data_IF_259981096897
#
_entry.id   IF_259981096897
#
_cell.length_a   1.000
_cell.length_b   1.000
_cell.length_c   1.000
_cell.angle_alpha   90.00
_cell.angle_beta   90.00
_cell.angle_gamma   90.00
#
_symmetry.space_group_name_H-M   'P 1'
#
loop_
_entity.id
_entity.type
_entity.pdbx_description
1 polymer ?
#
# COMPACT_ATOMS: atom_id res chain seq x y z
N UNK A 1 -2.45 11.49 -16.06
CA UNK A 1 -2.65 11.70 -17.42
C UNK A 1 -2.36 10.08 -17.71
N UNK A 2 -3.82 9.62 -18.17
CA UNK A 2 -3.98 8.27 -18.93
C UNK A 2 -3.03 8.94 -20.82
N UNK A 3 -1.85 7.47 -20.98
CA UNK A 3 -2.15 7.33 -21.96
C UNK A 3 -1.49 6.43 -22.75
N UNK A 4 -1.94 6.23 -23.93
CA UNK A 4 -2.25 4.82 -24.68
C UNK A 4 -0.97 3.44 -23.92
N UNK A 5 -0.85 2.72 -24.00
CA UNK A 5 -0.32 1.62 -23.59
C UNK A 5 0.05 0.62 -24.87
N UNK A 6 1.39 0.33 -24.98
CA UNK A 6 1.97 -0.83 -25.64
C UNK A 6 2.78 -1.79 -24.71
N UNK A 7 1.94 -2.89 -24.43
CA UNK A 7 2.34 -3.74 -23.77
C UNK A 7 3.71 -4.74 -24.35
N UNK A 8 3.21 -4.99 -25.24
CA UNK A 8 3.85 -6.36 -26.34
C UNK A 8 4.87 -5.75 -27.22
N UNK A 9 4.94 -3.80 -27.17
CA UNK A 9 6.18 -3.19 -28.01
C UNK A 9 5.98 -3.52 -29.58
N UNK A 10 4.84 -3.72 -29.72
CA UNK A 10 4.82 -3.56 -31.30
C UNK A 10 4.09 -2.22 -32.22
N UNK A 11 4.28 -0.98 -31.39
CA UNK A 11 4.24 -0.26 -32.00
C UNK A 11 2.76 0.46 -31.52
N UNK A 12 1.58 0.05 -31.63
CA UNK A 12 0.32 -0.23 -31.55
C UNK A 12 -0.22 0.60 -30.59
N UNK A 13 -1.40 0.55 -29.38
CA UNK A 13 -1.66 1.09 -28.51
C UNK A 13 -3.14 0.73 -28.24
N UNK A 14 -3.41 -0.01 -26.58
CA UNK A 14 -4.93 -0.02 -26.11
C UNK A 14 -5.41 -1.02 -27.33
N UNK A 15 -4.47 -1.96 -27.76
CA UNK A 15 -5.39 -2.76 -28.85
C UNK A 15 -6.43 -3.79 -28.00
N UNK A 16 -6.10 -4.40 -26.59
CA UNK A 16 -6.62 -5.46 -26.40
C UNK A 16 -7.52 -4.84 -24.66
N UNK A 17 -8.76 -3.85 -24.72
CA UNK A 17 -9.16 -3.03 -23.85
C UNK A 17 -10.01 -4.27 -22.81
N UNK A 18 -10.72 -3.75 -21.41
CA UNK A 18 -11.06 -4.73 -20.81
C UNK A 18 -13.00 -4.91 -21.36
N UNK A 19 -12.73 -6.44 -21.58
CA UNK A 19 -14.19 -6.87 -22.72
C UNK A 19 -14.95 -6.91 -21.30
N UNK A 20 -16.48 -6.75 -21.35
CA UNK A 20 -17.24 -7.83 -20.57
C UNK A 20 -17.87 -8.60 -21.78
N UNK A 21 -17.80 -9.91 -21.83
CA UNK A 21 -18.43 -11.22 -22.73
C UNK A 21 -19.81 -11.34 -21.91
N UNK A 22 -19.99 -11.57 -21.01
CA UNK A 22 -21.28 -12.09 -20.59
C UNK A 22 -22.54 -10.82 -20.03
N UNK A 23 -22.28 -9.90 -20.60
CA UNK A 23 -23.03 -9.10 -20.66
C UNK A 23 -23.12 -8.46 -18.70
N UNK A 24 -22.59 -8.95 -17.86
CA UNK A 24 -23.41 -8.68 -16.54
C UNK A 24 -22.46 -7.18 -16.27
N UNK A 25 -21.70 -6.22 -16.88
CA UNK A 25 -20.96 -5.34 -16.26
C UNK A 25 -19.74 -5.60 -15.65
N UNK A 26 -18.92 -6.32 -15.57
CA UNK A 26 -17.79 -6.68 -15.12
C UNK A 26 -16.90 -7.65 -15.74
N UNK A 27 -15.88 -7.36 -16.33
CA UNK A 27 -14.69 -8.05 -16.54
C UNK A 27 -14.41 -9.01 -15.48
N UNK A 28 -14.10 -10.29 -15.09
CA UNK A 28 -13.91 -11.16 -14.38
C UNK A 28 -13.17 -12.01 -15.01
N UNK A 29 -13.03 -13.47 -14.53
CA UNK A 29 -11.93 -14.39 -15.06
C UNK A 29 -12.40 -15.59 -15.91
N UNK A 30 -11.80 -15.76 -16.62
CA UNK A 30 -12.46 -17.42 -17.72
C UNK A 30 -11.44 -18.17 -16.73
N UNK A 31 -12.10 -19.74 -17.36
CA UNK A 31 -11.41 -20.74 -17.02
C UNK A 31 -11.64 -21.56 -17.85
N UNK A 32 -10.77 -22.27 -18.70
CA UNK A 32 -11.02 -23.37 -19.85
C UNK A 32 -10.17 -24.23 -19.08
N UNK A 33 -11.03 -25.85 -19.26
CA UNK A 33 -10.30 -27.12 -19.35
C UNK A 33 -9.21 -27.41 -20.42
N UNK A 34 -7.82 -27.32 -19.89
CA UNK A 34 -7.35 -27.78 -20.90
C UNK A 34 -6.07 -28.79 -20.07
N UNK A 35 -5.84 -29.65 -21.02
CA UNK A 35 -4.45 -30.38 -20.60
C UNK A 35 -3.06 -30.67 -20.10
N UNK A 36 -2.71 -29.52 -20.69
CA UNK A 36 -1.44 -28.25 -19.82
C UNK A 36 -1.41 -27.82 -18.93
N UNK A 37 -2.99 -27.47 -18.63
CA UNK A 37 -3.11 -26.26 -17.57
C UNK A 37 -2.61 -26.42 -16.19
N UNK A 38 -2.46 -25.56 -16.11
CA UNK A 38 -1.66 -25.03 -14.62
C UNK A 38 -2.48 -24.71 -13.39
N UNK A 39 -3.53 -25.24 -13.40
CA UNK A 39 -4.62 -25.10 -12.78
C UNK A 39 -5.47 -26.15 -12.12
N UNK A 40 -5.75 -26.76 -10.71
CA UNK A 40 -7.14 -27.55 -10.58
C UNK A 40 -7.96 -27.05 -9.52
N UNK A 41 -8.95 -27.62 -9.58
CA UNK A 41 -10.24 -27.20 -8.97
C UNK A 41 -9.58 -27.75 -7.49
N UNK A 42 -10.30 -26.46 -6.89
CA UNK A 42 -9.68 -27.10 -4.98
C UNK A 42 -10.14 -28.21 -4.24
N UNK A 43 -10.16 -28.81 -3.64
CA UNK A 43 -10.64 -29.84 -2.80
C UNK A 43 -11.71 -29.82 -1.72
N UNK A 44 -11.51 -28.58 -1.55
CA UNK A 44 -12.48 -28.01 -0.60
C UNK A 44 -13.59 -27.83 -1.08
N UNK A 45 -13.19 -26.51 -2.06
CA UNK A 45 -14.50 -26.02 -2.69
C UNK A 45 -14.31 -25.89 -4.22
N UNK A 46 -14.80 -26.53 -5.36
CA UNK A 46 -14.67 -26.62 -6.80
C UNK A 46 -15.19 -25.44 -7.33
N UNK A 47 -15.36 -24.11 -6.61
CA UNK A 47 -15.43 -22.91 -7.37
C UNK A 47 -14.00 -22.11 -6.96
N UNK A 48 -12.85 -22.70 -6.42
CA UNK A 48 -11.70 -22.26 -6.36
C UNK A 48 -10.92 -22.70 -7.15
N UNK A 49 -9.72 -22.13 -7.55
CA UNK A 49 -8.44 -22.54 -8.39
C UNK A 49 -7.50 -22.73 -7.29
N UNK A 50 -6.64 -23.62 -7.17
CA UNK A 50 -5.39 -24.32 -6.64
C UNK A 50 -4.25 -24.26 -7.96
N UNK A 51 -2.73 -23.76 -7.41
CA UNK A 51 -1.87 -24.30 -8.46
C UNK A 51 -1.94 -25.74 -8.46
N UNK A 52 -1.42 -26.61 -9.95
CA UNK A 52 -1.40 -27.65 -10.18
C UNK A 52 0.41 -28.22 -9.35
N UNK A 53 -0.51 -29.58 -8.68
CA UNK A 53 0.77 -30.05 -8.02
C UNK A 53 1.29 -31.76 -9.02
N UNK A 54 2.79 -31.98 -9.13
CA UNK A 54 3.08 -33.29 -10.01
C UNK A 54 2.08 -34.42 -9.92
N UNK A 55 1.38 -34.49 -8.27
CA UNK A 55 0.79 -35.52 -8.29
C UNK A 55 -0.88 -35.33 -8.67
N UNK A 56 -1.48 -34.16 -8.74
CA UNK A 56 -2.59 -34.02 -9.40
C UNK A 56 -3.15 -35.35 -10.67
N UNK A 57 -4.35 -35.10 -10.26
CA UNK A 57 -4.83 -35.80 -11.74
C UNK A 57 -6.22 -35.34 -11.76
N UNK A 58 -6.47 -34.38 -13.22
CA UNK A 58 -7.34 -33.96 -13.95
C UNK A 58 -8.95 -33.62 -13.57
N UNK A 59 -9.50 -33.35 -13.73
CA UNK A 59 -9.18 -32.64 -14.83
C UNK A 59 -8.27 -30.95 -14.54
N UNK A 60 -7.55 -30.42 -15.93
CA UNK A 60 -6.85 -29.36 -15.44
C UNK A 60 -7.00 -27.99 -16.21
N UNK A 61 -6.60 -27.09 -15.68
CA UNK A 61 -7.28 -25.53 -16.26
C UNK A 61 -6.40 -25.18 -16.30
N UNK A 62 -6.82 -23.68 -17.52
CA UNK A 62 -6.06 -22.74 -17.37
C UNK A 62 -7.30 -21.25 -17.32
N UNK A 63 -5.91 -20.23 -16.84
CA UNK A 63 -6.92 -19.40 -16.37
C UNK A 63 -6.67 -17.57 -17.12
N UNK A 64 -7.49 -17.29 -17.60
CA UNK A 64 -7.35 -15.95 -18.22
C UNK A 64 -7.87 -14.88 -17.44
N UNK A 65 -7.81 -13.46 -17.96
CA UNK A 65 -8.90 -12.64 -18.12
C UNK A 65 -10.02 -12.40 -18.80
N UNK A 66 -11.54 -12.35 -18.33
CA UNK A 66 -12.60 -12.36 -19.35
C UNK A 66 -12.02 -11.44 -20.53
N UNK A 67 -12.26 -11.57 -21.56
CA UNK A 67 -11.50 -10.98 -23.03
C UNK A 67 -11.64 -11.63 -24.19
N UNK A 68 -11.48 -11.03 -25.07
CA UNK A 68 -11.08 -11.46 -26.58
C UNK A 68 -9.63 -11.04 -26.40
N UNK A 69 -8.79 -12.15 -26.87
CA UNK A 69 -6.68 -11.73 -27.48
C UNK A 69 -7.24 -11.01 -28.66
N UNK A 70 -7.59 -9.73 -28.81
CA UNK A 70 -7.68 -8.78 -30.15
C UNK A 70 -6.27 -8.52 -30.93
N UNK A 71 -5.17 -8.82 -30.12
CA UNK A 71 -3.81 -8.41 -30.93
C UNK A 71 -3.31 -9.83 -31.20
N UNK A 72 -3.72 -10.61 -30.45
CA UNK A 72 -2.94 -12.27 -31.05
C UNK A 72 -1.65 -12.29 -30.26
N UNK A 73 -1.47 -11.97 -29.00
CA UNK A 73 -0.55 -12.21 -28.15
C UNK A 73 -0.58 -13.38 -27.31
N UNK A 74 -1.90 -13.71 -26.83
CA UNK A 74 -2.24 -14.36 -26.47
C UNK A 74 -2.82 -14.51 -24.74
N UNK A 75 -2.83 -13.20 -24.52
CA UNK A 75 -3.21 -12.58 -23.39
C UNK A 75 -4.10 -12.14 -23.40
N UNK A 76 -5.15 -11.73 -22.41
CA UNK A 76 -6.32 -11.14 -22.57
C UNK A 76 -7.03 -9.87 -21.79
N UNK A 77 -7.46 -8.81 -22.18
CA UNK A 77 -7.80 -7.91 -21.53
C UNK A 77 -6.43 -7.02 -20.70
N UNK A 78 -5.40 -7.01 -21.07
CA UNK A 78 -3.76 -6.78 -20.49
C UNK A 78 -4.21 -5.40 -21.20
N UNK A 79 -4.36 -4.92 -21.90
CA UNK A 79 -4.27 -3.58 -22.39
C UNK A 79 -5.23 -2.36 -21.76
N UNK A 80 -5.47 -2.00 -20.17
CA UNK A 80 -6.21 -1.78 -19.68
C UNK A 80 -5.26 0.13 -19.29
N UNK A 81 -6.19 1.22 -19.53
CA UNK A 81 -6.04 2.48 -20.04
C UNK A 81 -4.69 2.56 -19.14
N UNK A 82 -3.01 2.91 -19.96
CA UNK A 82 -2.01 3.07 -19.17
C UNK A 82 -1.84 4.65 -18.63
N UNK A 83 -0.58 4.61 -18.25
CA UNK A 83 -0.34 5.86 -17.69
C UNK A 83 0.80 5.57 -16.90
N UNK A 84 1.07 7.02 -16.07
CA UNK A 84 2.13 6.86 -15.13
C UNK A 84 0.95 6.88 -13.92
N UNK A 85 1.62 6.03 -12.88
CA UNK A 85 1.25 5.83 -11.71
C UNK A 85 1.72 6.90 -10.84
N UNK A 86 1.05 7.95 -9.96
CA UNK A 86 1.55 8.70 -9.17
C UNK A 86 2.39 8.52 -8.24
N UNK A 87 1.92 6.94 -7.43
CA UNK A 87 2.66 6.72 -6.59
C UNK A 87 4.08 6.05 -6.95
N UNK A 88 4.05 6.32 -8.13
CA UNK A 88 5.62 5.80 -8.70
C UNK A 88 6.50 6.97 -9.18
N UNK A 89 5.91 8.44 -9.21
CA UNK A 89 6.43 9.19 -9.76
C UNK A 89 7.23 10.32 -8.80
N UNK A 90 6.87 10.03 -7.32
CA UNK A 90 7.46 10.88 -6.68
C UNK A 90 9.07 10.77 -6.67
N UNK A 91 9.43 12.01 -6.29
CA UNK A 91 11.26 12.11 -6.36
C UNK A 91 12.05 11.31 -5.70
N UNK A 92 11.61 10.52 -4.57
CA UNK A 92 12.12 9.89 -3.15
C UNK A 92 12.31 8.42 -4.04
N UNK A 93 13.62 7.90 -3.82
CA UNK A 93 13.96 6.43 -4.12
C UNK A 93 13.13 6.31 -5.91
N UNK A 94 13.16 7.64 -6.45
CA UNK A 94 12.59 6.91 -8.39
C UNK A 94 13.39 6.45 -9.21
N UNK A 95 13.21 5.25 -9.75
CA UNK A 95 13.76 4.50 -10.54
C UNK A 95 12.97 4.69 -12.27
N UNK A 96 13.52 4.55 -13.11
CA UNK A 96 12.68 4.81 -15.14
C UNK A 96 12.47 3.36 -14.67
N UNK A 97 13.44 1.79 -14.42
CA UNK A 97 12.77 0.94 -14.59
C UNK A 97 11.82 0.52 -13.67
N UNK A 98 10.76 1.43 -13.11
CA UNK A 98 9.96 1.30 -12.10
C UNK A 98 8.78 1.48 -13.08
N UNK A 99 7.70 0.15 -13.53
CA UNK A 99 6.76 -0.01 -14.51
C UNK A 99 6.15 1.38 -14.35
N UNK A 100 5.39 2.35 -14.86
CA UNK A 100 4.85 3.54 -14.04
C UNK A 100 4.93 4.76 -13.64
N UNK A 101 6.48 5.21 -13.84
CA UNK A 101 7.61 5.65 -12.95
C UNK A 101 7.61 7.47 -13.45
N UNK A 102 7.16 7.20 -14.87
CA UNK A 102 6.90 8.32 -16.22
C UNK A 102 8.82 8.70 -16.57
N UNK A 103 8.67 9.74 -17.32
CA UNK A 103 9.86 10.30 -17.76
C UNK A 103 10.83 10.74 -17.02
N UNK A 104 10.59 11.40 -16.00
CA UNK A 104 11.12 11.71 -14.79
C UNK A 104 10.48 12.37 -13.48
N UNK A 105 11.35 11.94 -12.48
CA UNK A 105 10.28 12.09 -10.84
C UNK A 105 9.65 13.29 -11.41
N UNK A 106 8.50 13.56 -10.54
CA UNK A 106 7.73 14.60 -10.72
C UNK A 106 7.02 14.98 -12.55
N UNK A 107 7.33 14.26 -13.31
CA UNK A 107 6.83 14.12 -14.63
C UNK A 107 5.08 14.69 -14.67
N UNK A 108 4.31 13.84 -13.74
CA UNK A 108 2.95 14.53 -13.78
C UNK A 108 2.38 15.85 -13.45
N UNK A 109 1.46 16.77 -13.78
CA UNK A 109 1.72 17.65 -13.60
C UNK A 109 0.57 17.50 -12.03
N UNK A 110 -0.32 16.56 -11.85
CA UNK A 110 -0.95 16.54 -10.79
C UNK A 110 -0.45 16.08 -9.08
N UNK A 111 0.79 15.33 -9.95
CA UNK A 111 1.89 15.01 -8.74
C UNK A 111 2.58 16.72 -8.37
N UNK A 112 3.00 17.13 -9.56
CA UNK A 112 3.55 18.49 -9.50
C UNK A 112 3.34 19.62 -8.21
N UNK A 113 1.89 19.55 -8.91
CA UNK A 113 0.63 20.52 -8.15
C UNK A 113 0.82 20.29 -6.59
N UNK A 114 0.70 19.05 -6.19
CA UNK A 114 0.66 18.38 -5.03
C UNK A 114 2.01 18.34 -4.18
N UNK A 115 3.13 18.56 -4.70
CA UNK A 115 4.81 18.40 -4.30
C UNK A 115 4.76 20.17 -3.73
N UNK A 116 4.05 21.00 -5.40
CA UNK A 116 4.09 22.64 -4.81
C UNK A 116 3.78 22.95 -3.95
N UNK A 117 2.38 22.21 -3.48
CA UNK A 117 1.62 23.07 -2.18
C UNK A 117 1.81 22.09 -1.10
N UNK A 118 2.51 21.27 -1.10
CA UNK A 118 3.71 20.95 0.04
C UNK A 118 4.75 21.37 0.58
N UNK A 119 5.21 21.98 -0.53
CA UNK A 119 6.67 22.73 -0.70
C UNK A 119 6.29 24.12 0.37
N UNK A 120 5.38 24.74 -0.14
CA UNK A 120 4.23 25.53 -0.09
C UNK A 120 4.06 25.77 1.77
N UNK A 121 3.66 25.04 2.23
CA UNK A 121 3.06 24.44 3.57
C UNK A 121 4.01 23.60 4.27
N UNK A 122 5.16 24.58 4.37
CA UNK A 122 6.21 23.64 5.65
C UNK A 122 5.85 23.30 6.75
N UNK A 123 4.23 23.69 7.26
CA UNK A 123 3.89 22.96 8.65
C UNK A 123 3.24 21.76 8.68
N UNK A 124 3.12 21.22 7.37
CA UNK A 124 2.71 19.50 7.19
C UNK A 124 3.84 18.38 7.57
N UNK A 125 3.12 18.06 9.15
CA UNK A 125 3.82 17.26 10.05
C UNK A 125 4.06 15.57 9.72
N UNK A 126 2.77 15.40 9.08
CA UNK A 126 1.99 14.10 8.86
C UNK A 126 1.49 14.01 7.52
N UNK A 127 1.10 12.62 6.92
CA UNK A 127 0.35 12.41 5.68
C UNK A 127 0.23 10.99 5.73
N UNK A 128 -1.23 10.88 5.49
CA UNK A 128 -2.17 9.17 5.33
C UNK A 128 -2.40 9.10 4.19
N UNK A 129 -2.02 7.99 3.70
CA UNK A 129 -2.31 7.14 1.96
C UNK A 129 -3.54 6.79 2.48
N UNK A 130 -4.54 6.26 1.72
CA UNK A 130 -5.66 5.14 1.89
C UNK A 130 -5.46 4.70 0.31
N UNK A 131 -5.02 3.24 0.45
CA UNK A 131 -5.32 2.30 -0.60
C UNK A 131 -6.21 1.27 -0.11
N UNK A 132 -6.46 0.01 -1.03
CA UNK A 132 -6.77 -1.50 -0.86
C UNK A 132 -6.11 -2.18 -2.06
N UNK A 133 -6.49 -3.27 -1.28
CA UNK A 133 -6.71 -3.90 0.07
C UNK A 133 -5.47 -4.42 0.82
N UNK A 134 -6.04 -4.85 2.06
CA UNK A 134 -4.91 -6.01 2.99
C UNK A 134 -5.06 -5.46 4.27
N UNK A 135 -5.79 -4.78 4.87
CA UNK A 135 -5.76 -4.82 6.04
C UNK A 135 -4.36 -4.37 6.92
N UNK A 136 -3.47 -3.13 6.70
CA UNK A 136 -2.28 -3.38 6.64
C UNK A 136 -1.89 -1.81 6.86
N UNK A 137 -1.37 -1.26 8.35
CA UNK A 137 -0.61 -0.41 8.24
C UNK A 137 0.82 0.01 7.52
N UNK A 138 0.95 0.56 6.35
CA UNK A 138 1.97 0.63 5.82
C UNK A 138 3.34 2.05 5.81
N UNK A 139 4.44 1.77 6.16
CA UNK A 139 5.02 2.80 6.60
C UNK A 139 6.61 3.21 5.63
N UNK A 140 7.38 3.98 5.63
CA UNK A 140 8.76 3.89 4.83
C UNK A 140 9.88 2.77 5.52
N UNK A 141 10.26 1.49 4.69
CA UNK A 141 10.82 1.79 3.50
C UNK A 141 9.88 1.39 2.67
N UNK A 142 10.24 1.97 1.39
CA UNK A 142 9.12 0.61 0.47
C UNK A 142 10.45 0.34 -0.50
N UNK A 143 12.20 0.52 -0.51
CA UNK A 143 12.62 0.09 -0.82
C UNK A 143 14.11 -0.51 -0.26
N UNK A 144 14.91 -1.51 -0.69
CA UNK A 144 15.96 -1.68 0.19
C UNK A 144 17.11 -0.90 0.73
N UNK A 145 17.00 0.10 -0.23
CA UNK A 145 18.50 0.96 -0.09
C UNK A 145 18.44 1.81 1.02
N UNK A 146 17.00 2.04 1.41
CA UNK A 146 16.43 3.28 1.89
C UNK A 146 16.63 2.83 3.66
N UNK A 147 17.64 3.86 4.50
CA UNK A 147 17.68 3.43 6.03
C UNK A 147 16.83 4.63 6.58
N UNK A 148 16.25 3.77 7.94
CA UNK A 148 15.58 5.24 8.61
C UNK A 148 15.83 5.02 9.48
N UNK A 149 16.74 6.45 9.96
CA UNK A 149 17.02 7.06 11.51
C UNK A 149 16.40 6.22 12.39
N UNK A 150 17.44 5.76 13.33
CA UNK A 150 16.12 4.73 14.47
C UNK A 150 15.18 5.43 15.37
N UNK A 151 15.62 7.08 15.38
CA UNK A 151 14.39 8.03 16.59
C UNK A 151 13.34 8.22 15.61
N UNK A 152 13.33 8.43 14.59
CA UNK A 152 12.38 8.59 13.50
C UNK A 152 11.40 7.34 13.05
N UNK A 153 11.84 5.37 13.42
CA UNK A 153 11.78 4.52 13.09
C UNK A 153 10.97 3.67 14.55
N UNK A 154 11.42 5.24 16.13
CA UNK A 154 10.76 4.25 16.93
C UNK A 154 9.29 5.03 16.68
N UNK A 155 8.86 6.42 16.46
CA UNK A 155 7.85 7.14 15.59
C UNK A 155 7.11 5.94 15.50
N UNK A 156 7.69 5.52 14.37
CA UNK A 156 6.22 5.35 13.00
C UNK A 156 6.02 3.76 13.82
N UNK A 157 6.66 3.01 14.62
CA UNK A 157 6.25 1.75 15.42
C UNK A 157 5.51 2.95 16.73
N UNK A 158 5.04 3.36 17.55
CA UNK A 158 4.79 4.09 18.38
C UNK A 158 3.33 4.28 17.84
N UNK A 159 3.89 4.70 16.91
CA UNK A 159 2.01 5.15 16.32
C UNK A 159 1.40 3.53 15.41
N UNK A 160 2.45 3.23 14.75
CA UNK A 160 1.37 2.19 14.51
C UNK A 160 0.78 1.32 15.26
N UNK A 161 1.76 0.44 16.69
CA UNK A 161 0.87 -0.28 17.69
C UNK A 161 -0.24 1.13 17.96
N UNK A 162 -0.68 2.41 18.24
CA UNK A 162 -1.74 2.88 18.30
C UNK A 162 -2.92 2.67 17.77
N UNK A 163 -1.90 2.82 15.96
CA UNK A 163 -2.68 2.62 14.74
C UNK A 163 -3.63 0.90 14.78
N UNK A 164 -2.69 -0.16 15.04
CA UNK A 164 -3.96 -1.20 14.98
C UNK A 164 -4.33 -1.60 16.21
N UNK A 165 -4.74 -0.39 17.14
CA UNK A 165 -5.67 -0.82 18.10
C UNK A 165 -7.17 0.24 17.85
N UNK A 166 -6.37 0.87 17.10
CA UNK A 166 -8.12 1.85 16.53
C UNK A 166 -8.25 0.61 15.06
N UNK A 167 -7.71 0.61 14.21
CA UNK A 167 -7.87 0.26 12.87
C UNK A 167 -8.17 -1.23 12.76
N UNK A 168 -8.19 -2.09 14.20
CA UNK A 168 -7.93 -3.23 14.44
C UNK A 168 -7.74 -4.12 13.10
N UNK A 169 -6.77 -3.55 12.29
CA UNK A 169 -5.73 -4.22 10.98
C UNK A 169 -5.22 -5.38 12.27
N UNK A 170 -4.74 -6.42 11.58
CA UNK A 170 -3.49 -7.49 12.10
C UNK A 170 -1.83 -7.08 11.96
N UNK A 171 -2.01 -6.49 10.96
CA UNK A 171 -0.34 -5.88 10.61
C UNK A 171 -0.14 -4.41 10.56
N UNK A 172 0.95 -3.92 10.77
CA UNK A 172 1.52 -3.00 10.81
C UNK A 172 3.45 -3.07 10.24
N UNK A 173 3.96 -2.42 9.17
CA UNK A 173 4.81 -3.12 8.65
C UNK A 173 5.50 -1.89 7.53
N UNK A 174 6.33 -2.20 7.27
CA UNK A 174 7.34 -1.11 6.22
C UNK A 174 6.75 -1.93 4.78
N UNK A 175 6.33 -1.27 3.58
CA UNK A 175 6.24 -1.56 2.19
C UNK A 175 7.19 -2.43 1.83
N UNK A 176 8.37 -1.99 1.58
CA UNK A 176 9.40 -3.41 1.45
C UNK A 176 9.01 -4.48 2.00
N UNK A 177 9.60 -4.64 3.15
CA UNK A 177 9.05 -5.67 4.21
C UNK A 177 7.54 -6.40 3.61
N UNK A 178 6.24 -5.89 3.63
CA UNK A 178 5.12 -6.46 3.42
C UNK A 178 5.44 -7.30 2.27
N UNK A 179 5.77 -6.72 0.83
CA UNK A 179 6.11 -7.25 0.02
C UNK A 179 7.37 -8.30 -0.33
N UNK A 180 7.50 -9.01 1.10
CA UNK A 180 8.61 -9.78 1.35
C UNK A 180 7.83 -11.19 0.33
N UNK A 181 8.54 -12.44 -0.36
CA UNK A 181 7.81 -13.34 -0.58
C UNK A 181 7.89 -14.27 0.92
N UNK A 182 6.39 -15.08 0.61
CA UNK A 182 5.87 -15.47 2.07
C UNK A 182 7.19 -16.78 2.17
N UNK A 183 7.28 -16.72 3.84
CA UNK A 183 8.21 -17.78 3.60
C UNK A 183 9.95 -18.01 3.97
N UNK A 184 10.27 -16.37 3.00
CA UNK A 184 11.51 -15.80 3.11
C UNK A 184 12.07 -15.83 4.42
N UNK A 185 13.67 -16.40 4.46
CA UNK A 185 14.62 -15.97 5.96
C UNK A 185 14.09 -14.69 6.62
N UNK A 186 13.31 -13.73 6.31
CA UNK A 186 13.33 -12.29 6.54
C UNK A 186 11.56 -11.67 7.11
N UNK A 187 11.18 -12.72 6.11
CA UNK A 187 9.32 -12.67 6.43
C UNK A 187 9.09 -12.51 8.48
N UNK A 188 8.95 -11.50 8.24
CA UNK A 188 7.61 -10.96 9.81
C UNK A 188 8.92 -10.33 10.80
N UNK A 189 9.80 -10.31 9.79
CA UNK A 189 11.05 -9.23 10.69
C UNK A 189 10.31 -7.93 10.73
N UNK A 190 10.49 -7.11 11.70
CA UNK A 190 9.77 -5.61 11.86
C UNK A 190 8.73 -5.56 11.54
N UNK A 191 8.28 -6.13 11.49
CA UNK A 191 6.24 -6.39 11.56
C UNK A 191 5.87 -6.28 12.71
N UNK A 192 4.39 -5.70 13.29
CA UNK A 192 3.81 -5.78 14.69
C UNK A 192 2.65 -6.42 13.64
N UNK A 193 2.45 -7.35 14.76
CA UNK A 193 1.11 -8.09 14.69
C UNK A 193 0.25 -7.98 15.97
N UNK A 194 -1.02 -8.07 15.61
CA UNK A 194 -2.28 -7.90 16.87
C UNK A 194 -2.18 -9.49 16.48
N UNK A 195 -2.17 -10.21 17.57
CA UNK A 195 -2.45 -11.73 18.36
C UNK A 195 -4.20 -11.60 18.60
N UNK A 196 -4.54 -12.53 18.34
CA UNK A 196 -6.27 -13.25 19.05
C UNK A 196 -6.95 -12.39 19.96
N UNK A 197 -5.74 -11.70 20.92
CA UNK A 197 -6.59 -11.50 21.68
C UNK A 197 -6.44 -9.96 22.05
N UNK A 198 -6.00 -9.77 21.17
CA UNK A 198 -6.39 -8.25 20.64
C UNK A 198 -4.26 -7.31 21.30
N UNK A 199 -3.56 -8.37 21.85
CA UNK A 199 -2.30 -7.43 22.47
C UNK A 199 -1.28 -7.63 20.65
N UNK A 200 -0.91 -6.42 21.00
CA UNK A 200 0.34 -6.06 20.17
C UNK A 200 1.45 -6.70 20.58
N UNK A 201 2.19 -7.74 19.35
CA UNK A 201 3.51 -8.32 19.67
C UNK A 201 4.38 -7.32 18.54
N UNK A 202 5.59 -6.80 18.95
CA UNK A 202 6.18 -6.18 18.41
C UNK A 202 7.12 -7.50 18.04
N UNK A 203 7.91 -7.52 16.76
CA UNK A 203 8.63 -8.46 16.52
C UNK A 203 10.15 -7.47 16.20
N UNK A 204 11.28 -7.45 16.36
CA UNK A 204 12.44 -7.06 17.04
C UNK A 204 12.44 -5.89 15.87
N UNK A 205 12.83 -4.61 16.13
CA UNK A 205 12.68 -3.35 15.88
C UNK A 205 13.33 -3.82 14.41
N UNK A 206 12.87 -4.10 13.08
CA UNK A 206 13.59 -3.63 12.12
C UNK A 206 14.13 -2.72 12.04
N UNK A 207 15.61 -2.05 11.95
CA UNK A 207 15.38 -0.73 12.01
C UNK A 207 15.59 -0.51 9.97
N UNK A 208 15.28 -1.13 9.33
CA UNK A 208 15.84 -1.24 7.64
C UNK A 208 16.82 -0.94 7.72
N UNK A 209 17.99 -1.23 8.54
CA UNK A 209 19.63 -1.00 8.17
C UNK A 209 21.05 -2.10 8.67
N UNK A 210 20.22 -2.78 8.72
CA UNK A 210 20.67 -4.44 8.55
C UNK A 210 21.44 -5.37 7.22
N UNK A 211 22.73 -5.42 7.74
CA UNK A 211 23.33 -6.08 6.40
C UNK A 211 22.65 -7.06 4.97
N UNK A 212 21.32 -7.15 5.58
CA UNK A 212 20.21 -8.05 5.16
C UNK A 212 19.90 -7.57 3.60
N UNK A 213 19.37 -6.86 3.60
CA UNK A 213 19.21 -5.80 2.13
C UNK A 213 20.08 -6.63 0.86
N UNK A 214 21.41 -6.54 1.19
CA UNK A 214 22.72 -7.30 0.40
C UNK A 214 22.92 -8.37 -0.38
N UNK A 215 21.58 -8.79 0.50
CA UNK A 215 21.34 -11.07 0.57
C UNK A 215 19.99 -10.88 -0.42
N UNK A 216 19.45 -10.35 0.06
CA UNK A 216 18.25 -10.30 -1.16
C UNK A 216 18.35 -10.43 -2.41
N UNK A 217 17.88 -11.18 -3.54
CA UNK A 217 18.29 -10.99 -4.87
C UNK A 217 16.85 -10.17 -5.26
N UNK A 218 17.16 -9.22 -6.32
CA UNK A 218 15.91 -8.92 -7.16
C UNK A 218 15.06 -9.42 -7.56
N UNK A 219 15.10 -10.47 -7.04
CA UNK A 219 14.25 -11.94 -7.52
C UNK A 219 12.94 -12.00 -6.26
N UNK A 220 13.30 -12.19 -5.33
CA UNK A 220 13.03 -12.57 -3.97
C UNK A 220 11.99 -10.77 -3.06
N UNK A 221 11.95 -10.18 -3.72
CA UNK A 221 11.16 -9.12 -2.91
C UNK A 221 10.97 -7.55 -3.92
N UNK A 222 9.26 -7.39 -3.67
CA UNK A 222 9.32 -6.27 -4.82
C UNK A 222 9.32 -4.83 -3.88
N UNK A 223 10.39 -4.29 -4.49
CA UNK A 223 10.55 -2.74 -4.22
C UNK A 223 9.17 -1.78 -4.77
N UNK A 224 9.25 -1.17 -4.37
CA UNK A 224 8.14 -0.03 -5.01
C UNK A 224 8.85 1.25 -4.51
N UNK A 225 9.37 1.63 -5.95
CA UNK A 225 10.40 2.68 -6.70
C UNK A 225 9.35 4.19 -6.78
N UNK A 226 10.24 5.02 -5.98
CA UNK A 226 8.84 6.71 -6.33
C UNK A 226 7.47 6.41 -5.51
N UNK A 227 7.52 5.71 -4.38
CA UNK A 227 6.03 6.06 -3.93
C UNK A 227 6.05 7.14 -2.94
N UNK A 228 5.13 7.27 -2.55
CA UNK A 228 4.53 8.99 -1.74
C UNK A 228 5.14 8.71 -0.30
N UNK A 229 5.30 7.40 0.15
CA UNK A 229 5.71 7.23 1.73
C UNK A 229 6.93 7.80 1.90
N UNK A 230 8.38 7.49 0.95
CA UNK A 230 9.12 7.46 0.68
C UNK A 230 10.33 9.16 0.23
N UNK A 231 9.24 9.36 -0.77
CA UNK A 231 8.98 10.94 -1.16
C UNK A 231 8.57 11.88 -0.07
N UNK A 232 7.88 11.80 0.45
CA UNK A 232 7.00 12.87 1.64
C UNK A 232 8.43 13.08 3.01
N UNK A 233 8.27 11.52 3.25
CA UNK A 233 9.43 11.57 4.35
C UNK A 233 11.06 11.70 3.74
N UNK A 234 11.39 11.40 2.93
CA UNK A 234 12.85 11.84 2.77
C UNK A 234 12.95 13.01 2.37
N UNK A 235 12.23 14.28 1.88
CA UNK A 235 12.32 15.01 1.04
C UNK A 235 11.99 16.50 1.79
N UNK A 236 10.74 15.99 2.46
CA UNK A 236 9.76 17.00 3.26
C UNK A 236 10.15 16.60 4.98
N UNK A 237 10.48 15.26 5.39
CA UNK A 237 10.74 15.03 6.66
C UNK A 237 8.76 14.66 7.43
N UNK A 238 8.11 14.26 6.32
CA UNK A 238 6.83 14.08 6.71
C UNK A 238 6.62 13.20 7.42
N UNK A 239 5.85 12.63 8.60
CA UNK A 239 5.53 11.58 9.19
C UNK A 239 5.05 10.59 8.40
N UNK A 240 5.14 10.10 7.06
CA UNK A 240 4.35 9.20 6.45
C UNK A 240 3.55 7.86 6.34
N UNK A 241 2.18 7.64 6.50
CA UNK A 241 1.84 6.56 6.66
C UNK A 241 0.82 6.12 5.41
N UNK A 242 0.72 4.90 5.14
CA UNK A 242 -0.38 4.57 4.25
C UNK A 242 -1.32 3.03 4.93
N UNK A 243 -2.32 2.88 4.65
CA UNK A 243 -2.55 1.77 4.56
C UNK A 243 -3.43 1.39 3.60
N UNK A 244 -3.71 0.16 3.65
CA UNK A 244 -4.17 -0.59 2.32
C UNK A 244 -5.41 -1.10 3.18
N UNK A 245 -6.43 -0.42 3.09
CA UNK A 245 -7.81 -0.74 3.71
C UNK A 245 -8.33 -1.95 3.16
N UNK A 246 -9.40 -2.36 3.80
CA UNK A 246 -9.93 -3.68 3.72
C UNK A 246 -9.01 -5.32 3.79
N UNK A 247 -9.86 -6.26 5.00
CA UNK A 247 -9.07 -7.62 4.54
C UNK A 247 -10.47 -8.19 3.95
N UNK A 248 -10.66 -8.71 2.73
CA UNK A 248 -11.71 -9.97 2.52
C UNK A 248 -11.61 -11.19 3.43
N UNK A 249 -12.39 -11.18 4.52
CA UNK A 249 -12.20 -12.58 4.92
C UNK A 249 -11.45 -12.78 6.13
N UNK A 250 -11.90 -13.77 7.14
CA UNK A 250 -11.08 -13.88 8.40
C UNK A 250 -10.23 -15.13 8.03
N UNK A 251 -9.34 -14.78 9.25
CA UNK A 251 -7.90 -15.93 9.32
C UNK A 251 -8.79 -16.71 10.28
N UNK A 252 -9.49 -17.41 9.90
CA UNK A 252 -9.73 -19.11 10.63
C UNK A 252 -9.43 -20.38 11.39
N UNK A 253 -8.15 -20.28 10.55
CA UNK A 253 -7.06 -21.32 11.21
C UNK A 253 -6.16 -20.46 11.88
N UNK A 254 -5.92 -19.36 12.10
CA UNK A 254 -4.93 -18.47 12.90
C UNK A 254 -3.67 -18.57 12.41
N UNK A 255 -3.16 -19.01 10.89
CA UNK A 255 -1.78 -18.94 10.51
C UNK A 255 -1.51 -18.02 10.74
N UNK A 256 -2.06 -16.50 10.05
CA UNK A 256 -1.45 -15.30 9.62
C UNK A 256 -2.07 -15.01 8.29
N UNK A 257 -2.57 -15.71 7.84
CA UNK A 257 -3.56 -15.12 6.24
C UNK A 257 -4.70 -15.77 6.49
N UNK A 258 -5.61 -14.87 5.49
CA UNK A 258 -6.88 -15.40 4.81
C UNK A 258 -6.60 -16.49 3.76
N UNK A 259 -6.73 -17.23 3.49
CA UNK A 259 -6.92 -18.23 1.97
C UNK A 259 -8.16 -18.05 1.50
N UNK A 260 -8.16 -18.48 0.02
CA UNK A 260 -9.19 -18.09 -0.85
C UNK A 260 -10.35 -19.36 -0.10
N UNK A 261 -10.47 -20.01 0.55
CA UNK A 261 -11.22 -20.79 1.17
C UNK A 261 -11.82 -20.34 2.23
N UNK A 262 -11.12 -19.50 2.88
CA UNK A 262 -11.89 -18.73 4.22
C UNK A 262 -12.40 -17.30 3.69
N UNK A 263 -11.92 -16.84 2.90
CA UNK A 263 -12.56 -15.78 1.62
C UNK A 263 -14.09 -15.97 1.20
N UNK A 264 -14.13 -17.30 0.60
CA UNK A 264 -15.55 -17.70 0.12
C UNK A 264 -15.99 -18.32 1.07
N UNK A 265 -15.71 -18.94 2.10
CA UNK A 265 -16.92 -19.07 3.23
C UNK A 265 -17.00 -17.81 3.83
N UNK A 266 -16.62 -16.38 4.02
CA UNK A 266 -16.89 -15.08 4.03
C UNK A 266 -17.64 -14.80 3.74
N UNK A 267 -17.53 -14.93 2.40
CA UNK A 267 -18.76 -14.11 1.39
C UNK A 267 -20.20 -15.02 1.31
N UNK A 268 -19.86 -16.83 1.87
CA UNK A 268 -21.03 -17.29 1.75
C UNK A 268 -21.94 -16.50 3.11
N UNK A 269 -20.99 -16.65 4.27
CA UNK A 269 -21.63 -16.67 5.64
C UNK A 269 -22.29 -15.35 6.14
N UNK A 270 -21.39 -14.46 5.80
CA UNK A 270 -21.34 -12.89 6.00
C UNK A 270 -21.69 -12.10 4.53
N UNK A 271 -21.51 -12.32 3.55
CA UNK A 271 -21.87 -11.47 2.44
C UNK A 271 -22.62 -11.85 1.33
N UNK A 272 -23.49 -12.73 2.13
CA UNK A 272 -24.84 -13.73 1.21
C UNK A 272 -24.20 -13.72 -0.30
N UNK A 273 -23.18 -14.41 -0.53
CA UNK A 273 -22.52 -14.76 -1.91
C UNK A 273 -22.51 -14.04 -2.66
N UNK A 274 -22.17 -12.36 -2.49
CA UNK A 274 -22.56 -11.47 -3.50
C UNK A 274 -21.00 -11.17 -4.09
N UNK A 275 -19.98 -11.63 -3.46
CA UNK A 275 -19.09 -11.07 -3.76
C UNK A 275 -17.83 -12.18 -4.58
N UNK A 276 -18.28 -13.43 -5.10
CA UNK A 276 -18.12 -14.15 -5.69
C UNK A 276 -18.94 -14.87 -6.78
N UNK A 277 -19.03 -14.25 -8.26
CA UNK A 277 -19.51 -14.85 -8.87
C UNK A 277 -19.36 -16.53 -9.43
N UNK A 278 -20.48 -17.46 -9.23
CA UNK A 278 -19.80 -18.99 -9.73
C UNK A 278 -19.85 -18.47 -11.27
N UNK A 279 -18.90 -19.81 -11.79
CA UNK A 279 -18.73 -20.16 -13.00
C UNK A 279 -19.88 -20.53 -14.01
N UNK A 280 -19.85 -19.82 -15.01
CA UNK A 280 -20.91 -19.97 -15.71
C UNK A 280 -20.50 -20.96 -17.27
N UNK A 281 -21.23 -21.19 -17.88
CA UNK A 281 -20.57 -21.41 -19.51
C UNK A 281 -20.66 -20.66 -20.57
N UNK A 282 -19.51 -20.48 -21.06
CA UNK A 282 -19.92 -19.45 -22.37
C UNK A 282 -18.99 -19.78 -23.37
N UNK A 283 -19.59 -19.66 -24.67
CA UNK A 283 -19.08 -20.82 -25.80
C UNK A 283 -18.01 -18.87 -26.05
N UNK A 284 -16.82 -19.10 -26.09
CA UNK A 284 -15.57 -18.17 -26.49
C UNK A 284 -15.14 -18.54 -27.98
N UNK A 285 -15.23 -17.48 -28.50
CA UNK A 285 -15.02 -17.18 -30.16
C UNK A 285 -13.60 -17.70 -30.53
N UNK A 286 -12.35 -17.94 -29.55
CA UNK A 286 -11.41 -18.63 -29.80
C UNK A 286 -10.58 -19.74 -29.16
N UNK A 287 -11.13 -19.70 -27.84
CA UNK A 287 -10.99 -20.66 -26.52
C UNK A 287 -12.03 -21.78 -26.42
N UNK A 288 -13.18 -21.88 -27.56
CA UNK A 288 -14.15 -22.53 -27.20
C UNK A 288 -15.17 -22.75 -26.32
N UNK A 289 -15.20 -23.76 -25.75
CA UNK A 289 -15.57 -23.55 -24.41
C UNK A 289 -15.09 -23.19 -22.79
N UNK A 290 -15.43 -21.97 -22.25
CA UNK A 290 -15.15 -21.96 -20.72
C UNK A 290 -16.01 -21.78 -20.03
N UNK A 291 -15.59 -21.49 -18.76
CA UNK A 291 -16.69 -20.55 -18.13
C UNK A 291 -16.30 -19.50 -17.23
N UNK A 292 -16.64 -18.27 -17.19
CA UNK A 292 -16.91 -16.97 -16.73
C UNK A 292 -17.59 -16.89 -15.05
N UNK A 293 -16.55 -16.30 -14.62
CA UNK A 293 -16.97 -16.23 -12.57
C UNK A 293 -15.92 -15.37 -12.05
N UNK A 294 -15.58 -16.04 -10.65
CA UNK A 294 -14.43 -15.50 -10.05
C UNK A 294 -14.88 -14.42 -8.90
N UNK A 295 -13.85 -14.11 -8.51
CA UNK A 295 -13.79 -12.65 -7.60
C UNK A 295 -14.33 -11.38 -8.30
N UNK A 296 -15.62 -10.68 -7.23
CA UNK A 296 -15.74 -9.11 -8.46
C UNK A 296 -14.96 -8.27 -7.13
N UNK A 297 -14.10 -7.66 -8.23
CA UNK A 297 -12.98 -6.56 -7.71
C UNK A 297 -13.71 -5.40 -6.04
N UNK A 298 -15.30 -5.32 -6.68
CA UNK A 298 -15.94 -4.14 -5.74
C UNK A 298 -16.68 -5.85 -4.78
N UNK A 299 -16.24 -5.52 -3.39
CA UNK A 299 -16.87 -6.70 -2.37
C UNK A 299 -15.06 -6.88 -2.05
N UNK A 300 -14.47 -7.86 -3.13
CA UNK A 300 -13.41 -8.39 -2.69
C UNK A 300 -12.02 -7.26 -2.38
N UNK A 301 -11.71 -6.44 -3.04
CA UNK A 301 -10.84 -5.16 -2.56
C UNK A 301 -11.35 -4.59 -2.33
N UNK A 302 -12.79 -3.77 -1.75
CA UNK A 302 -13.24 -3.14 -1.04
C UNK A 302 -14.83 -3.09 -0.23
N UNK A 303 -15.03 -3.06 0.90
CA UNK A 303 -16.47 -3.20 1.64
C UNK A 303 -17.09 -3.29 0.93
N UNK A 304 -18.35 -3.64 1.11
CA UNK A 304 -19.59 -3.31 0.44
C UNK A 304 -20.37 -2.53 1.24
N UNK A 305 -21.38 -1.87 0.64
CA UNK A 305 -21.64 -0.47 1.39
C UNK A 305 -22.18 -0.53 3.30
N UNK A 306 -22.57 -2.09 3.51
CA UNK A 306 -23.07 -2.17 4.85
C UNK A 306 -21.83 -2.19 5.68
N UNK A 307 -20.41 -2.36 5.25
CA UNK A 307 -19.36 -2.12 5.73
C UNK A 307 -18.35 -0.91 5.77
N UNK A 308 -19.08 -0.30 4.64
CA UNK A 308 -18.43 0.69 4.63
C UNK A 308 -17.66 1.86 5.70
N UNK A 309 -18.76 1.65 6.40
CA UNK A 309 -19.10 2.95 7.58
C UNK A 309 -18.19 2.43 8.66
N UNK A 310 -18.02 1.51 9.03
CA UNK A 310 -17.00 0.90 9.72
C UNK A 310 -15.48 0.77 9.71
N UNK A 311 -15.33 0.68 8.70
CA UNK A 311 -14.10 0.91 8.09
C UNK A 311 -13.58 2.07 8.24
N UNK A 312 -14.18 3.27 7.70
CA UNK A 312 -14.19 4.43 7.05
C UNK A 312 -13.89 5.35 8.86
N UNK A 313 -14.76 4.58 9.56
CA UNK A 313 -14.76 5.56 11.08
C UNK A 313 -12.79 4.89 11.34
N UNK A 314 -12.79 3.70 11.72
CA UNK A 314 -11.56 3.29 12.26
C UNK A 314 -10.35 3.87 11.25
N UNK A 315 -10.52 4.23 10.60
CA UNK A 315 -9.23 4.84 9.21
C UNK A 315 -9.17 6.27 9.52
N UNK A 316 -10.53 7.21 9.98
CA UNK A 316 -10.26 8.64 10.19
C UNK A 316 -9.90 8.35 11.81
N UNK A 317 -10.25 7.71 12.99
CA UNK A 317 -9.53 7.36 13.81
C UNK A 317 -8.09 7.59 13.71
N UNK A 318 -7.25 6.81 13.10
CA UNK A 318 -6.03 6.78 13.31
C UNK A 318 -5.34 8.04 12.42
N UNK A 319 -6.37 8.53 11.51
CA UNK A 319 -5.97 9.95 10.93
C UNK A 319 -5.70 11.12 11.72
N UNK A 320 -6.72 11.46 12.96
CA UNK A 320 -6.87 12.19 13.62
C UNK A 320 -6.03 11.50 15.24
N UNK A 321 -5.24 10.60 15.38
CA UNK A 321 -4.45 10.46 16.02
C UNK A 321 -3.15 10.30 15.69
N UNK A 322 -2.59 10.54 14.59
CA UNK A 322 -1.76 10.78 13.97
C UNK A 322 -1.58 12.78 14.00
N UNK A 323 -2.76 13.43 13.72
CA UNK A 323 -2.32 14.75 13.72
C UNK A 323 -2.56 15.02 15.22
N UNK A 324 -2.78 14.85 16.14
CA UNK A 324 -2.60 14.92 17.69
C UNK A 324 -1.51 14.75 18.04
N UNK A 325 -0.67 13.46 17.40
CA UNK A 325 0.67 13.13 17.74
C UNK A 325 1.20 14.27 16.90
N UNK A 326 1.55 15.16 16.39
CA UNK A 326 2.30 16.60 15.23
C UNK A 326 2.77 17.12 16.03
N UNK A 327 3.64 18.47 15.74
CA UNK A 327 4.47 19.24 17.12
C UNK A 327 3.57 19.72 17.67
N UNK A 328 3.10 20.26 18.82
CA UNK A 328 2.61 21.11 19.34
C UNK A 328 3.40 22.23 20.17
N UNK A 329 3.98 23.25 19.33
CA UNK A 329 4.89 24.58 20.20
C UNK A 329 3.98 25.52 20.75
N UNK A 330 4.40 25.70 22.10
CA UNK A 330 3.95 26.65 22.97
C UNK A 330 5.54 27.66 23.46
N UNK A 331 5.14 28.87 23.46
CA UNK A 331 5.83 29.84 24.44
C UNK A 331 5.34 29.87 25.65
N UNK A 332 6.24 29.33 26.62
CA UNK A 332 5.81 29.02 28.08
C UNK A 332 6.38 29.86 28.56
N UNK A 333 7.62 31.08 28.44
CA UNK A 333 7.95 31.72 29.19
C UNK A 333 8.21 32.78 28.55
N UNK A 334 8.27 34.09 28.79
CA UNK A 334 9.18 35.01 27.91
C UNK A 334 9.70 36.30 29.17
N UNK A 335 11.33 36.34 29.17
CA UNK A 335 11.80 36.83 30.34
C UNK A 335 12.51 38.14 29.80
N UNK A 336 12.91 39.25 30.10
CA UNK A 336 12.76 40.81 29.57
C UNK A 336 13.71 41.15 30.96
N UNK A 337 15.49 41.41 29.98
CA UNK A 337 16.23 41.68 31.06
C UNK A 337 16.90 43.60 30.59
N UNK A 338 16.78 44.59 30.92
CA UNK A 338 17.46 45.68 30.37
C UNK A 338 18.33 45.47 30.35
N UNK A 339 19.34 46.00 29.56
CA UNK A 339 21.10 46.37 29.44
C UNK A 339 21.23 47.52 29.67
N UNK A 340 20.11 48.59 30.08
CA UNK A 340 20.85 50.41 29.09
C UNK A 340 20.69 50.55 28.05
N UNK A 341 20.68 51.45 27.43
CA UNK A 341 20.77 52.42 26.84
C UNK A 341 19.56 52.41 25.70
N UNK A 342 18.31 51.80 26.38
CA UNK A 342 17.20 51.41 25.77
C UNK A 342 17.06 49.74 24.95
N UNK A 343 18.58 48.98 25.23
CA UNK A 343 18.55 48.06 25.00
C UNK A 343 18.41 47.11 25.70
N UNK A 344 17.55 45.56 25.56
CA UNK A 344 16.46 45.14 25.74
C UNK A 344 17.02 43.17 25.49
N UNK A 345 17.31 42.44 26.44
CA UNK A 345 17.47 41.45 26.27
C UNK A 345 16.17 40.36 26.34
N UNK A 346 15.60 39.66 25.46
CA UNK A 346 14.41 38.62 25.14
C UNK A 346 14.88 37.55 25.23
N UNK A 347 14.50 36.55 26.85
CA UNK A 347 14.36 35.22 26.45
C UNK A 347 13.70 34.67 26.76
N UNK A 348 13.36 33.42 25.36
CA UNK A 348 11.89 32.79 25.52
C UNK A 348 12.05 31.23 25.38
N UNK A 349 11.39 30.85 26.12
CA UNK A 349 10.84 29.25 26.02
C UNK A 349 10.15 28.73 25.81
N UNK A 350 10.43 27.87 24.34
CA UNK A 350 9.45 27.20 23.21
C UNK A 350 9.57 25.78 24.35
N UNK A 351 7.94 25.33 24.02
CA UNK A 351 7.72 24.07 24.66
C UNK A 351 7.40 23.10 23.37
N UNK A 352 7.48 21.86 23.20
CA UNK A 352 6.76 20.96 22.04
C UNK A 352 6.10 19.85 22.99
N UNK A 353 4.43 20.36 23.18
CA UNK A 353 3.68 19.13 23.76
C UNK A 353 3.50 18.01 22.84
N UNK A 354 3.55 18.12 21.29
CA UNK A 354 3.47 17.42 20.42
C UNK A 354 4.16 15.87 21.33
N UNK A 355 3.93 14.95 20.18
CA UNK A 355 4.43 13.45 20.18
C UNK A 355 5.74 13.13 19.81
N UNK A 356 5.34 13.61 18.00
CA UNK A 356 6.37 14.25 16.89
C UNK A 356 7.23 15.08 17.79
N UNK A 357 8.76 15.07 17.28
CA UNK A 357 9.61 15.82 17.23
C UNK A 357 9.39 17.40 16.14
N UNK A 358 9.90 18.57 16.49
CA UNK A 358 9.44 19.58 15.54
C UNK A 358 10.36 18.94 14.19
N UNK A 359 11.16 18.17 13.93
CA UNK A 359 11.72 17.62 13.17
C UNK A 359 12.03 16.36 13.17
N UNK A 360 12.29 15.38 12.48
CA UNK A 360 12.09 14.22 12.45
C UNK A 360 13.98 14.24 11.61
N UNK A 361 14.61 13.34 12.03
CA UNK A 361 16.00 12.81 12.14
C UNK A 361 16.40 12.59 10.63
N UNK A 362 15.91 12.67 10.17
CA UNK A 362 16.05 12.92 8.27
C UNK A 362 16.23 13.52 7.75
N UNK A 363 15.61 14.63 8.12
CA UNK A 363 15.99 16.26 7.37
C UNK A 363 17.51 16.75 7.79
N UNK A 364 17.60 16.39 9.55
CA UNK A 364 18.98 16.98 10.02
C UNK A 364 20.03 16.12 9.45
N UNK A 365 19.61 14.40 9.46
CA UNK A 365 20.96 13.69 8.42
C UNK A 365 20.69 14.55 7.03
N UNK A 366 20.09 14.87 6.24
CA UNK A 366 20.36 15.38 4.76
C UNK A 366 20.38 16.72 4.76
N UNK A 367 20.77 17.18 6.18
CA UNK A 367 21.24 19.12 5.98
C UNK A 367 20.15 20.05 5.64
N UNK A 368 19.05 19.34 5.55
CA UNK A 368 18.08 20.40 5.25
C UNK A 368 16.46 20.80 6.55
N UNK A 369 17.54 20.81 7.55
CA UNK A 369 16.83 21.03 8.72
C UNK A 369 16.66 22.68 8.81
N UNK A 370 15.25 22.85 9.35
CA UNK A 370 15.05 24.41 9.80
C UNK A 370 14.43 24.15 11.16
N UNK A 371 15.40 25.30 11.67
CA UNK A 371 14.95 25.95 13.34
C UNK A 371 13.52 26.09 13.53
N UNK A 372 12.90 25.98 14.32
CA UNK A 372 12.16 26.75 15.16
C UNK A 372 12.37 28.53 15.00
N UNK A 373 11.53 29.46 14.44
CA UNK A 373 11.50 30.68 14.36
C UNK A 373 10.42 31.35 15.74
N UNK A 374 11.01 32.10 16.24
CA UNK A 374 9.91 33.18 17.32
C UNK A 374 10.28 34.42 16.15
N UNK A 375 9.37 35.22 16.60
CA UNK A 375 9.47 36.31 15.61
C UNK A 375 9.22 37.55 16.96
N UNK A 376 9.19 38.16 16.91
CA UNK A 376 8.86 39.81 17.85
C UNK A 376 8.21 40.81 16.84
N UNK A 377 6.90 40.90 17.23
CA UNK A 377 5.98 42.28 16.76
C UNK A 377 6.16 43.44 17.66
N UNK A 378 6.64 44.79 16.77
CA UNK A 378 6.99 45.73 17.68
C UNK A 378 6.63 47.16 17.36
#
# INVERSE_FOLDING_TARGET
>A
TLKPWDDDNDGKFDEDPPEDLDGDNMALQMRVEDRAGNWVKDEKDARLLRQRKPDDKGPFYERYSEGIDNDGDGEYNEDWPGGIDPNRNYPGNWSLKQRGSGAFPGSEVELRSALDFIYNHPNIAASQSLHSSGGVILRPPSVPEMKLPSSDLRLYIALSERGLNVTKYGLATSVYQWNWPRGSRNSGKGQLKRTDKGKIKGMDPFDGGGNHYGQLMEEDAYAAYGGSLDGLYELFGILAFANEIYRFGDDLDNDGRVSASEQLKYDDEQMGSKVFKDWTPYDHPTLGKVEIGGWKKFGHNNPLPPYLKDEIERNVEFMLLQARATPLLTISKVDQEYLGKNIYRLTTTINNYGFQPTELAVRVNNKKSVPVRTYLSV
#
